data_IF_248282421224
#
_entry.id   IF_248282421224
#
_cell.length_a   1.000
_cell.length_b   1.000
_cell.length_c   1.000
_cell.angle_alpha   90.00
_cell.angle_beta   90.00
_cell.angle_gamma   90.00
#
_symmetry.space_group_name_H-M   'P 1'
#
loop_
_entity.id
_entity.type
_entity.pdbx_description
1 polymer ?
#
# COMPACT_ATOMS: atom_id res chain seq x y z
N UNK A 1 11.55 -35.60 -31.06
CA UNK A 1 10.54 -35.01 -29.89
C UNK A 1 11.05 -33.60 -29.40
N UNK A 2 12.09 -33.04 -29.23
CA UNK A 2 12.25 -31.75 -28.65
C UNK A 2 11.83 -30.46 -29.35
N UNK A 3 11.32 -30.41 -30.80
CA UNK A 3 10.88 -29.33 -31.63
C UNK A 3 9.55 -28.72 -31.55
N UNK A 4 8.64 -29.78 -30.49
CA UNK A 4 7.32 -29.02 -30.93
C UNK A 4 6.70 -28.38 -29.74
N UNK A 5 7.73 -28.60 -28.38
CA UNK A 5 7.19 -27.48 -27.14
C UNK A 5 7.97 -26.12 -27.19
N UNK A 6 8.95 -25.76 -28.30
CA UNK A 6 8.96 -24.06 -28.06
C UNK A 6 7.85 -23.00 -29.24
N UNK A 7 7.05 -23.71 -30.01
CA UNK A 7 5.66 -23.46 -30.68
C UNK A 7 4.56 -23.07 -29.64
N UNK A 8 4.48 -23.32 -28.71
CA UNK A 8 3.53 -23.09 -28.02
C UNK A 8 3.63 -21.99 -26.85
N UNK A 9 4.44 -21.88 -26.29
CA UNK A 9 5.31 -20.33 -25.65
C UNK A 9 4.51 -19.16 -25.35
N UNK A 10 4.45 -18.76 -26.75
CA UNK A 10 3.45 -17.25 -26.93
C UNK A 10 2.17 -17.57 -26.66
N UNK A 11 1.70 -17.60 -25.29
CA UNK A 11 0.09 -18.01 -25.03
C UNK A 11 -0.15 -16.72 -26.04
N UNK A 12 -1.64 -16.16 -26.42
CA UNK A 12 -2.46 -15.13 -27.03
C UNK A 12 -2.55 -14.27 -25.79
N UNK A 13 -2.35 -13.02 -25.71
CA UNK A 13 -2.07 -12.36 -24.59
C UNK A 13 -3.39 -12.00 -24.16
N UNK A 14 -4.76 -12.17 -25.30
CA UNK A 14 -6.48 -12.37 -25.32
C UNK A 14 -6.97 -13.14 -24.33
N UNK A 15 -5.90 -14.05 -23.27
CA UNK A 15 -6.96 -15.35 -23.20
C UNK A 15 -5.86 -15.37 -21.33
N UNK A 16 -5.19 -14.17 -21.20
CA UNK A 16 -3.93 -13.72 -20.41
C UNK A 16 -5.19 -13.72 -18.66
N UNK A 17 -6.02 -14.70 -18.98
CA UNK A 17 -6.93 -14.49 -17.56
C UNK A 17 -6.73 -14.99 -16.35
N UNK A 18 -7.60 -14.90 -15.18
CA UNK A 18 -6.85 -14.51 -14.30
C UNK A 18 -5.87 -15.78 -13.16
N UNK A 19 -5.92 -16.72 -14.39
CA UNK A 19 -4.60 -17.43 -13.85
C UNK A 19 -3.64 -17.32 -13.89
N UNK A 20 -3.28 -16.04 -15.20
CA UNK A 20 -2.46 -16.01 -15.60
C UNK A 20 -1.32 -14.76 -14.54
N UNK A 21 -2.43 -14.43 -13.28
CA UNK A 21 -1.99 -13.24 -12.26
C UNK A 21 -1.49 -14.52 -11.23
N UNK A 22 -2.36 -15.01 -10.79
CA UNK A 22 -1.80 -16.04 -10.13
C UNK A 22 -0.68 -16.70 -10.50
N UNK A 23 -0.73 -17.30 -11.34
CA UNK A 23 1.16 -17.82 -11.94
C UNK A 23 2.10 -16.71 -12.20
N UNK A 24 2.29 -15.83 -12.20
CA UNK A 24 2.59 -14.65 -12.14
C UNK A 24 3.50 -14.26 -10.79
N UNK A 25 2.62 -13.91 -10.27
CA UNK A 25 2.50 -13.57 -8.44
C UNK A 25 3.38 -14.40 -7.98
N UNK A 26 3.28 -16.13 -8.40
CA UNK A 26 4.04 -17.08 -7.75
C UNK A 26 5.22 -17.21 -8.16
N UNK A 27 5.66 -16.91 -9.47
CA UNK A 27 6.90 -16.85 -10.27
C UNK A 27 7.46 -15.75 -9.90
N UNK A 28 7.17 -14.85 -9.89
CA UNK A 28 7.67 -13.81 -8.73
C UNK A 28 8.24 -13.91 -7.56
N UNK A 29 7.64 -14.43 -6.83
CA UNK A 29 7.52 -15.00 -5.11
C UNK A 29 9.01 -15.92 -4.81
N UNK A 30 8.78 -16.80 -5.35
CA UNK A 30 9.94 -17.77 -6.13
C UNK A 30 10.94 -17.02 -6.32
N UNK A 31 10.90 -16.37 -7.36
CA UNK A 31 12.15 -15.59 -7.88
C UNK A 31 12.85 -14.80 -6.91
N UNK A 32 12.37 -14.21 -5.50
CA UNK A 32 13.25 -13.11 -5.30
C UNK A 32 13.75 -14.30 -4.07
N UNK A 33 15.20 -13.66 -4.18
CA UNK A 33 16.30 -13.87 -3.01
C UNK A 33 15.91 -13.76 -1.67
N UNK A 34 15.23 -12.97 -0.97
CA UNK A 34 14.50 -12.52 0.28
C UNK A 34 13.15 -12.72 0.66
N UNK A 35 12.23 -13.23 -0.17
CA UNK A 35 11.13 -13.76 -0.90
C UNK A 35 10.39 -14.64 0.37
N UNK A 36 9.20 -14.86 0.36
CA UNK A 36 8.61 -15.91 1.34
C UNK A 36 9.09 -17.31 0.69
N UNK A 37 9.65 -18.40 1.79
CA UNK A 37 9.88 -19.38 1.51
C UNK A 37 8.62 -20.64 1.04
N UNK A 38 9.09 -21.35 -0.13
CA UNK A 38 8.16 -22.21 -1.11
C UNK A 38 6.93 -22.53 -0.80
N UNK A 39 6.76 -23.09 0.38
CA UNK A 39 5.06 -24.06 0.79
C UNK A 39 4.80 -22.65 1.48
N UNK A 40 4.74 -21.56 1.89
CA UNK A 40 3.84 -20.34 2.26
C UNK A 40 3.48 -20.03 0.65
N UNK A 41 4.43 -20.01 -0.26
CA UNK A 41 3.94 -19.31 -1.59
C UNK A 41 2.97 -20.26 -2.15
N UNK A 42 2.94 -21.79 -2.22
CA UNK A 42 2.24 -22.59 -2.71
C UNK A 42 0.52 -22.90 -1.27
N UNK A 43 0.97 -22.48 -0.27
CA UNK A 43 -0.27 -22.73 0.59
C UNK A 43 -1.38 -20.97 -0.04
N UNK A 44 -0.44 -20.46 -0.20
CA UNK A 44 -1.24 -19.00 -0.93
C UNK A 44 -1.64 -19.29 -2.56
N UNK A 45 -1.13 -20.10 -3.13
CA UNK A 45 -1.63 -20.59 -4.54
C UNK A 45 -2.71 -21.03 -4.22
N UNK A 46 -2.95 -21.82 -3.25
CA UNK A 46 -4.31 -23.08 -3.04
C UNK A 46 -3.63 -24.33 -3.85
N UNK A 47 -2.30 -24.60 -3.43
CA UNK A 47 -1.42 -25.84 -4.13
C UNK A 47 -1.08 -26.83 -2.70
N UNK A 48 -1.00 -27.99 -3.55
CA UNK A 48 -0.66 -28.87 -2.46
C UNK A 48 0.20 -28.96 -2.64
N UNK A 49 1.07 -29.07 -1.76
CA UNK A 49 2.50 -29.31 -1.05
C UNK A 49 3.26 -30.49 -1.35
N UNK A 50 2.36 -31.66 -0.82
CA UNK A 50 2.82 -33.01 -0.40
C UNK A 50 2.13 -33.92 0.54
N UNK A 51 1.50 -34.73 0.10
CA UNK A 51 0.77 -36.22 1.05
C UNK A 51 0.78 -35.39 3.00
N UNK A 52 2.60 -36.12 3.31
CA UNK A 52 3.06 -35.71 4.38
C UNK A 52 3.39 -34.13 4.33
N UNK A 53 3.91 -33.25 3.59
CA UNK A 53 4.19 -32.35 3.43
C UNK A 53 2.74 -31.21 4.45
N UNK A 54 1.34 -31.22 3.40
CA UNK A 54 0.16 -31.00 3.77
C UNK A 54 -0.06 -31.20 5.30
N UNK A 55 -0.03 -32.43 5.74
CA UNK A 55 -0.05 -32.47 7.38
C UNK A 55 0.03 -31.66 8.56
N UNK A 56 2.37 -31.09 7.69
CA UNK A 56 2.49 -30.67 8.80
C UNK A 56 3.21 -29.07 8.60
N UNK A 57 3.07 -28.64 7.29
CA UNK A 57 3.39 -27.16 6.74
C UNK A 57 1.72 -26.33 6.53
N UNK A 58 1.49 -25.88 7.97
CA UNK A 58 0.10 -25.20 7.90
C UNK A 58 0.80 -23.72 7.51
N UNK A 59 -0.47 -23.12 6.93
CA UNK A 59 -0.26 -21.64 6.88
C UNK A 59 -0.06 -20.65 7.89
N UNK A 60 1.20 -20.31 7.94
CA UNK A 60 1.50 -19.25 8.80
C UNK A 60 1.16 -17.76 8.69
N UNK A 61 0.56 -17.09 9.56
CA UNK A 61 0.03 -15.77 9.20
C UNK A 61 1.28 -15.01 8.61
N UNK A 62 2.04 -14.88 9.57
CA UNK A 62 3.41 -14.02 9.35
C UNK A 62 3.89 -14.28 7.64
N UNK A 63 4.04 -15.49 6.84
CA UNK A 63 4.24 -15.65 6.00
C UNK A 63 3.65 -15.35 5.10
N UNK A 64 2.24 -15.39 4.90
CA UNK A 64 1.13 -15.02 3.70
C UNK A 64 0.63 -13.45 4.07
N UNK A 65 1.11 -12.97 5.05
CA UNK A 65 1.00 -11.26 5.27
C UNK A 65 2.36 -10.83 3.95
N UNK A 66 4.05 -11.44 4.29
CA UNK A 66 4.45 -11.05 4.13
C UNK A 66 4.62 -11.34 2.29
N UNK A 67 4.14 -12.49 1.94
CA UNK A 67 3.21 -12.91 0.35
C UNK A 67 2.81 -11.68 0.09
N UNK A 68 1.58 -10.88 0.97
CA UNK A 68 0.85 -10.19 0.29
C UNK A 68 1.21 -9.12 0.26
N UNK A 69 2.22 -8.31 0.82
CA UNK A 69 3.02 -7.31 0.52
C UNK A 69 3.93 -7.02 -0.35
N UNK A 70 4.23 -8.33 -1.01
CA UNK A 70 4.95 -8.29 -1.70
C UNK A 70 4.15 -7.81 -3.64
N UNK A 71 2.97 -8.85 -2.82
CA UNK A 71 2.59 -8.75 -4.17
C UNK A 71 1.79 -7.66 -4.44
N UNK A 72 1.11 -6.86 -3.24
CA UNK A 72 0.69 -5.40 -3.56
C UNK A 72 2.08 -4.21 -4.06
N UNK A 73 3.56 -4.53 -4.51
CA UNK A 73 4.16 -4.18 -4.58
C UNK A 73 4.95 -3.36 -4.05
N UNK A 74 4.75 -3.62 -2.39
CA UNK A 74 5.87 -2.93 -1.72
C UNK A 74 7.27 -3.02 -1.79
N UNK A 75 7.57 -2.10 -2.05
CA UNK A 75 9.62 -2.63 -1.66
C UNK A 75 10.06 -3.48 -0.58
N UNK A 76 10.67 -4.62 -0.56
CA UNK A 76 11.13 -5.11 0.89
C UNK A 76 12.45 -5.00 1.14
N UNK A 77 13.12 -3.89 0.13
CA UNK A 77 14.52 -3.27 -0.21
C UNK A 77 14.43 -2.07 0.73
N UNK A 78 13.09 -1.60 0.99
CA UNK A 78 12.93 -0.91 1.59
C UNK A 78 12.72 -0.58 3.65
N UNK A 79 12.65 0.65 4.25
CA UNK A 79 11.85 0.88 5.43
C UNK A 79 10.25 0.88 4.97
N UNK A 80 10.30 1.53 3.71
CA UNK A 80 8.75 1.85 3.90
C UNK A 80 7.90 0.52 3.17
N UNK A 81 8.27 -0.88 3.45
CA UNK A 81 8.08 -1.88 3.44
C UNK A 81 6.30 -2.14 4.49
N UNK A 82 6.97 -1.73 5.03
CA UNK A 82 6.06 -1.34 6.39
C UNK A 82 4.99 -0.26 6.25
N UNK A 83 4.47 0.20 5.30
CA UNK A 83 3.43 1.09 5.22
C UNK A 83 2.29 0.57 5.39
N UNK A 84 1.59 1.43 5.85
CA UNK A 84 -0.42 0.92 6.17
C UNK A 84 -0.88 1.50 4.94
N UNK A 85 -1.88 0.83 5.08
CA UNK A 85 -2.98 1.18 3.92
C UNK A 85 -3.26 2.38 4.68
N UNK A 86 -3.84 3.65 3.47
CA UNK A 86 -4.72 4.40 3.43
C UNK A 86 -5.52 4.33 4.37
N UNK A 87 -5.76 4.89 5.67
CA UNK A 87 -7.23 4.70 6.45
C UNK A 87 -7.81 6.17 7.46
N UNK A 88 -9.22 5.73 7.67
CA UNK A 88 -9.42 7.01 8.21
C UNK A 88 -9.09 7.26 9.87
N UNK A 89 -9.14 8.59 10.25
CA UNK A 89 -9.03 8.79 11.61
C UNK A 89 -10.03 8.12 12.10
N UNK A 90 -10.12 8.33 14.06
CA UNK A 90 -11.53 7.53 14.09
C UNK A 90 -12.37 8.89 14.14
N UNK A 91 -12.19 10.47 13.82
CA UNK A 91 -13.27 10.94 13.60
C UNK A 91 -13.62 11.35 12.16
N UNK A 92 -12.62 11.21 11.12
CA UNK A 92 -13.25 10.03 9.76
C UNK A 92 -14.08 9.55 9.78
N UNK A 93 -13.90 8.12 9.95
CA UNK A 93 -15.03 7.48 10.41
C UNK A 93 -15.81 7.55 10.84
N UNK A 94 -16.30 8.29 12.37
CA UNK A 94 -17.59 8.92 12.19
C UNK A 94 -18.08 9.92 11.31
N UNK A 95 -17.64 10.68 10.69
CA UNK A 95 -18.58 11.16 9.64
C UNK A 95 -18.74 10.26 8.65
N UNK A 96 -18.06 9.55 8.21
CA UNK A 96 -18.30 8.44 7.30
C UNK A 96 -20.01 7.45 7.89
N UNK A 97 -19.79 7.16 8.97
CA UNK A 97 -20.88 6.37 9.59
C UNK A 97 -22.10 7.46 9.17
N UNK A 98 -22.14 8.59 9.97
CA UNK A 98 -23.14 9.66 9.84
C UNK A 98 -23.95 9.71 8.95
N UNK A 99 -22.55 10.05 7.44
CA UNK A 99 -23.04 10.20 6.13
C UNK A 99 -23.79 8.82 5.54
N UNK A 100 -23.32 7.65 6.12
CA UNK A 100 -23.77 5.83 6.07
C UNK A 100 -22.88 5.50 4.47
N UNK A 101 -22.70 4.49 4.64
CA UNK A 101 -21.71 3.17 4.23
C UNK A 101 -21.88 3.05 2.76
N UNK A 102 -23.55 2.67 3.05
CA UNK A 102 -24.40 2.63 1.69
C UNK A 102 -24.37 3.36 0.25
N UNK A 103 -24.32 4.92 0.97
CA UNK A 103 -24.05 5.50 -0.04
C UNK A 103 -22.53 6.12 -0.74
N UNK A 104 -21.80 5.40 -0.11
CA UNK A 104 -20.09 5.67 -0.90
C UNK A 104 -20.29 3.85 -1.52
N UNK A 105 -20.93 2.60 -0.68
CA UNK A 105 -20.80 1.44 -1.87
C UNK A 105 -21.99 0.76 -1.81
N UNK A 106 -22.57 0.96 -2.94
CA UNK A 106 -24.40 -0.04 -2.85
C UNK A 106 -24.46 -1.13 -2.42
N UNK A 107 -24.90 -1.50 -1.38
CA UNK A 107 -25.64 -2.94 -0.72
C UNK A 107 -24.27 -2.90 0.56
N UNK A 108 -23.58 -2.32 1.08
CA UNK A 108 -22.93 -2.11 2.12
C UNK A 108 -23.40 -3.16 3.40
N UNK A 109 -24.46 -2.93 3.44
CA UNK A 109 -25.25 -3.58 4.93
C UNK A 109 -25.08 -5.10 4.14
N UNK A 110 -25.32 -5.95 3.36
CA UNK A 110 -25.64 -6.92 2.90
C UNK A 110 -24.27 -7.98 2.47
N UNK A 111 -22.81 -6.89 2.82
CA UNK A 111 -21.61 -7.61 2.70
C UNK A 111 -21.77 -8.40 4.01
N UNK A 112 -20.56 -9.33 3.89
CA UNK A 112 -20.29 -10.13 5.32
C UNK A 112 -19.16 -9.31 5.93
N UNK A 113 -19.34 -9.15 7.21
CA UNK A 113 -18.69 -8.28 8.40
C UNK A 113 -17.19 -8.42 8.01
N UNK A 114 -16.51 -9.35 7.39
CA UNK A 114 -15.10 -9.43 7.21
C UNK A 114 -14.62 -8.38 5.94
N UNK A 115 -15.64 -8.41 5.20
CA UNK A 115 -15.87 -7.19 3.46
C UNK A 115 -15.63 -6.25 4.17
N UNK A 116 -16.78 -5.98 5.24
CA UNK A 116 -17.51 -4.52 5.33
C UNK A 116 -15.81 -4.11 5.80
N UNK A 117 -15.05 -4.64 7.06
CA UNK A 117 -13.88 -4.12 7.18
C UNK A 117 -12.67 -3.89 6.45
N UNK A 118 -13.17 -4.64 5.12
CA UNK A 118 -11.99 -4.07 3.95
C UNK A 118 -12.56 -2.57 3.40
N UNK A 119 -13.70 -2.81 3.04
CA UNK A 119 -13.83 -1.70 2.70
C UNK A 119 -13.65 -0.05 2.87
N UNK A 120 -13.19 0.12 4.14
CA UNK A 120 -12.82 1.37 5.08
C UNK A 120 -12.05 1.74 3.75
N UNK A 121 -10.53 0.34 3.64
CA UNK A 121 -9.08 0.77 3.79
C UNK A 121 -9.32 1.20 1.62
N UNK A 122 -10.24 0.57 1.07
CA UNK A 122 -10.66 1.22 -0.07
C UNK A 122 -11.25 2.73 -0.41
N UNK A 123 -12.00 2.79 0.29
CA UNK A 123 -12.80 4.08 0.07
C UNK A 123 -11.63 4.98 0.50
N UNK A 124 -10.53 5.34 2.05
CA UNK A 124 -9.48 5.41 1.99
C UNK A 124 -8.59 5.69 0.85
N UNK A 125 -8.70 4.35 0.11
CA UNK A 125 -7.25 4.58 -0.80
C UNK A 125 -7.68 5.66 -2.11
N UNK A 126 -9.34 5.29 -2.28
CA UNK A 126 -9.51 5.83 -3.65
C UNK A 126 -9.77 7.62 -3.21
N UNK A 127 -10.10 7.45 -1.86
CA UNK A 127 -10.00 9.27 -1.40
C UNK A 127 -8.46 10.01 -1.38
N UNK A 128 -7.48 9.18 -1.24
CA UNK A 128 -5.92 9.55 -0.52
C UNK A 128 -5.77 9.97 -1.84
N UNK A 129 -5.47 9.16 -3.21
CA UNK A 129 -5.35 9.09 -4.80
C UNK A 129 -6.49 10.05 -5.52
N UNK A 130 -7.79 10.91 -4.97
CA UNK A 130 -8.14 11.04 -5.75
C UNK A 130 -7.74 12.20 -6.58
N UNK A 131 -6.77 13.25 -6.23
CA UNK A 131 -5.81 14.08 -7.27
C UNK A 131 -5.04 13.17 -8.69
N UNK A 132 -4.98 12.03 -8.18
CA UNK A 132 -3.94 11.42 -9.23
C UNK A 132 -4.98 10.89 -9.91
N UNK A 133 -6.19 10.06 -9.63
CA UNK A 133 -7.29 9.58 -10.40
C UNK A 133 -8.01 11.20 -11.34
N UNK A 134 -7.85 12.32 -10.79
CA UNK A 134 -8.26 13.26 -11.56
C UNK A 134 -7.46 13.95 -12.83
N UNK A 135 -6.25 12.76 -12.62
CA UNK A 135 -5.00 13.51 -13.41
C UNK A 135 -5.20 12.20 -14.50
N UNK A 136 -5.53 11.28 -14.09
CA UNK A 136 -5.52 9.73 -15.17
C UNK A 136 -6.77 9.75 -15.55
N UNK A 137 -7.79 10.44 -15.14
CA UNK A 137 -9.04 10.15 -15.89
C UNK A 137 -9.78 11.70 -15.81
N UNK A 138 -9.53 12.69 -16.56
CA UNK A 138 -9.64 13.74 -16.56
C UNK A 138 -11.31 14.07 -17.18
N UNK A 139 -12.14 13.58 -18.03
CA UNK A 139 -13.11 13.64 -18.03
C UNK A 139 -14.28 13.03 -17.39
N UNK A 140 -15.34 13.91 -17.36
CA UNK A 140 -16.39 13.46 -16.69
C UNK A 140 -17.28 12.84 -16.80
N UNK A 141 -16.67 12.11 -18.24
CA UNK A 141 -17.87 10.78 -18.91
C UNK A 141 -16.82 9.83 -18.72
N UNK A 142 -15.60 9.60 -17.50
CA UNK A 142 -14.89 8.36 -17.60
C UNK A 142 -15.89 7.62 -16.49
N UNK A 143 -15.32 6.19 -16.79
CA UNK A 143 -16.56 5.50 -16.18
C UNK A 143 -16.54 5.46 -14.45
N UNK A 144 -15.24 5.70 -14.41
CA UNK A 144 -15.09 6.17 -12.83
C UNK A 144 -15.58 6.67 -11.86
N UNK A 145 -16.44 8.14 -12.58
CA UNK A 145 -16.72 8.97 -12.13
C UNK A 145 -18.75 8.45 -12.07
N UNK A 146 -19.08 7.39 -12.52
CA UNK A 146 -20.32 6.95 -12.47
C UNK A 146 -20.58 6.49 -11.20
N UNK A 147 -19.44 6.06 -10.10
CA UNK A 147 -20.00 5.32 -9.35
C UNK A 147 -20.66 6.30 -8.33
N UNK A 148 -21.13 5.61 -7.19
CA UNK A 148 -22.38 6.32 -6.48
C UNK A 148 -21.26 7.57 -5.59
N UNK A 149 -20.54 7.22 -5.08
CA UNK A 149 -19.95 8.11 -4.30
C UNK A 149 -18.86 9.38 -4.72
N UNK A 150 -19.13 9.40 -5.84
CA UNK A 150 -18.69 10.44 -6.74
C UNK A 150 -20.19 11.83 -7.21
N UNK A 151 -21.21 11.13 -7.16
CA UNK A 151 -22.34 11.87 -7.51
C UNK A 151 -23.20 11.73 -6.22
N UNK A 152 -23.27 11.44 -5.07
CA UNK A 152 -23.89 11.81 -3.80
C UNK A 152 -24.50 12.47 -3.55
N UNK A 153 -23.72 13.73 -3.30
CA UNK A 153 -24.19 15.02 -3.08
C UNK A 153 -24.24 16.34 -3.95
N UNK A 154 -24.96 15.41 -5.63
CA UNK A 154 -24.86 16.54 -7.00
C UNK A 154 -23.27 17.38 -6.75
N UNK A 155 -23.55 18.90 -6.98
CA UNK A 155 -22.50 19.49 -7.12
C UNK A 155 -21.23 20.38 -6.21
N UNK A 156 -21.83 19.10 -4.93
CA UNK A 156 -20.98 19.45 -3.78
C UNK A 156 -20.25 18.19 -3.02
N UNK A 157 -20.38 17.56 -4.16
CA UNK A 157 -19.97 15.86 -3.71
C UNK A 157 -18.39 15.43 -3.62
N UNK A 158 -17.78 16.49 -5.06
CA UNK A 158 -16.14 16.46 -4.73
C UNK A 158 -15.60 17.75 -3.59
N UNK A 159 -15.96 18.22 -2.78
CA UNK A 159 -15.59 18.90 -2.11
C UNK A 159 -16.01 18.37 -1.12
N UNK A 160 -17.10 17.64 -0.59
CA UNK A 160 -17.16 16.51 0.63
C UNK A 160 -16.33 15.84 0.80
N UNK A 161 -16.24 14.90 -0.80
CA UNK A 161 -14.66 13.72 -0.84
C UNK A 161 -13.73 14.56 -0.38
N UNK A 162 -13.14 15.92 -1.02
CA UNK A 162 -11.96 16.47 -0.33
C UNK A 162 -12.09 16.20 0.93
N UNK A 163 -13.04 16.85 1.67
CA UNK A 163 -12.85 17.12 2.84
C UNK A 163 -13.09 15.86 4.02
N UNK A 164 -13.36 14.83 3.34
CA UNK A 164 -13.03 13.64 4.42
C UNK A 164 -11.70 13.24 3.63
N UNK A 165 -11.01 13.68 2.63
CA UNK A 165 -9.66 13.03 1.99
C UNK A 165 -8.59 13.94 3.76
N UNK A 166 -9.15 14.92 4.15
CA UNK A 166 -8.28 15.71 5.30
C UNK A 166 -8.11 14.82 6.34
N UNK A 167 -9.21 13.71 6.59
CA UNK A 167 -8.96 12.90 7.46
C UNK A 167 -8.48 11.31 7.55
N UNK A 168 -8.05 11.19 6.51
CA UNK A 168 -6.84 10.35 6.03
C UNK A 168 -5.43 10.21 6.55
N UNK A 169 -4.68 9.42 7.12
CA UNK A 169 -3.70 9.08 7.51
C UNK A 169 -3.24 7.95 6.68
N UNK A 170 -1.53 8.31 6.54
CA UNK A 170 -0.61 7.70 5.55
C UNK A 170 -0.09 7.54 6.38
N UNK A 171 0.51 5.99 7.09
CA UNK A 171 1.60 6.03 7.92
C UNK A 171 2.30 4.75 7.59
N UNK A 172 3.30 4.24 8.35
CA UNK A 172 4.27 3.32 8.17
C UNK A 172 4.31 2.83 9.31
N UNK A 173 4.49 1.64 9.84
CA UNK A 173 4.98 0.72 10.73
C UNK A 173 3.31 0.48 11.87
N UNK A 174 3.35 1.70 12.29
CA UNK A 174 2.38 2.00 13.56
C UNK A 174 1.92 3.32 13.31
N UNK A 175 0.31 2.90 13.35
CA UNK A 175 -0.20 4.03 13.20
C UNK A 175 -0.64 4.05 14.55
N UNK A 176 -0.63 5.29 15.01
CA UNK A 176 -0.80 6.47 17.10
C UNK A 176 -1.98 6.28 17.04
N UNK A 177 -2.96 6.55 16.06
CA UNK A 177 -4.47 7.64 16.06
C UNK A 177 -5.36 6.02 16.76
N UNK A 178 -5.35 5.09 15.72
CA UNK A 178 -6.14 3.51 15.60
C UNK A 178 -5.25 2.92 16.57
N UNK A 179 -4.32 2.51 16.39
CA UNK A 179 -3.36 1.14 16.93
C UNK A 179 -3.18 0.42 15.96
N UNK A 180 -3.57 0.52 14.50
CA UNK A 180 -3.36 -0.15 13.65
C UNK A 180 -1.86 -0.75 13.28
N UNK A 181 -0.76 -1.56 13.07
CA UNK A 181 0.42 -2.03 12.90
C UNK A 181 0.73 -2.81 12.01
N UNK A 182 1.78 -3.01 11.07
CA UNK A 182 2.08 -3.51 9.87
C UNK A 182 2.74 -4.85 10.50
N UNK A 183 1.74 -5.77 9.59
CA UNK A 183 2.56 -6.86 9.76
C UNK A 183 2.68 -7.88 8.96
N UNK A 184 3.62 -8.91 9.11
CA UNK A 184 4.25 -9.70 8.07
C UNK A 184 5.62 -8.54 7.32
N UNK A 185 6.22 -7.85 8.36
CA UNK A 185 7.06 -7.30 8.04
C UNK A 185 8.39 -8.20 8.77
N UNK A 186 9.48 -8.22 7.65
CA UNK A 186 10.18 -8.78 8.35
C UNK A 186 11.30 -8.20 9.21
N UNK A 187 12.43 -8.50 9.87
CA UNK A 187 12.87 -8.12 10.83
C UNK A 187 14.02 -6.92 10.00
N UNK A 188 14.68 -7.38 8.43
CA UNK A 188 15.34 -6.22 7.77
C UNK A 188 14.84 -5.11 7.80
N UNK A 189 13.46 -4.70 8.02
CA UNK A 189 12.55 -3.45 7.16
C UNK A 189 12.45 -2.82 9.20
N UNK A 190 12.89 -3.50 10.13
CA UNK A 190 12.68 -2.65 11.26
C UNK A 190 14.32 -1.83 11.27
N UNK A 191 15.41 -3.06 10.75
CA UNK A 191 16.77 -2.13 10.61
C UNK A 191 16.90 -1.30 9.86
N UNK A 192 16.10 -1.16 8.40
CA UNK A 192 16.29 -0.37 7.23
C UNK A 192 15.29 1.06 7.88
N UNK A 193 14.33 0.78 8.44
CA UNK A 193 13.95 2.02 9.60
C UNK A 193 14.83 2.96 9.85
N UNK A 194 15.68 2.10 11.19
CA UNK A 194 16.37 2.62 11.90
C UNK A 194 17.54 3.80 11.42
N UNK A 195 18.27 3.00 10.11
CA UNK A 195 18.74 3.03 9.07
C UNK A 195 18.32 4.34 8.52
N UNK A 196 17.46 4.33 8.37
CA UNK A 196 16.35 5.70 7.37
C UNK A 196 16.18 7.04 8.64
N UNK A 197 16.19 6.53 9.24
CA UNK A 197 15.75 8.12 10.85
C UNK A 197 17.13 8.23 11.14
N UNK A 198 17.96 7.49 11.32
CA UNK A 198 19.65 8.19 12.06
C UNK A 198 20.15 8.63 10.09
N UNK A 199 19.93 8.46 9.18
CA UNK A 199 20.26 9.40 8.22
C UNK A 199 19.65 10.19 8.36
N UNK A 200 18.67 10.78 8.60
CA UNK A 200 17.94 11.91 8.52
C UNK A 200 18.14 13.02 9.68
N UNK A 201 18.71 12.43 11.09
CA UNK A 201 19.25 12.75 12.16
C UNK A 201 20.64 13.37 11.55
N UNK A 202 21.25 12.79 11.10
CA UNK A 202 22.28 12.81 10.25
C UNK A 202 22.82 14.40 9.47
N UNK A 203 21.68 14.33 8.84
CA UNK A 203 21.34 15.51 7.45
C UNK A 203 21.18 16.36 8.33
N UNK A 204 20.62 16.42 9.15
CA UNK A 204 19.56 17.67 9.61
C UNK A 204 20.76 18.03 11.08
N UNK A 205 21.46 17.45 11.34
CA UNK A 205 22.99 17.78 12.47
C UNK A 205 23.77 18.12 11.69
N UNK A 206 23.83 17.76 10.20
CA UNK A 206 24.92 18.64 9.27
C UNK A 206 24.44 20.18 8.57
N UNK A 207 23.10 19.95 8.41
CA UNK A 207 22.39 21.35 7.91
C UNK A 207 22.47 22.42 9.02
N UNK A 208 22.19 22.00 10.54
CA UNK A 208 22.47 22.89 10.80
C UNK A 208 24.13 23.46 11.46
N UNK A 209 24.62 22.72 11.61
CA UNK A 209 25.97 23.32 11.42
C UNK A 209 26.73 23.66 10.34
N UNK A 210 26.53 24.16 9.00
CA UNK A 210 26.50 24.61 7.95
C UNK A 210 25.97 25.82 8.03
N UNK A 211 24.72 25.97 8.58
CA UNK A 211 24.02 27.06 8.85
C UNK A 211 25.00 27.99 10.13
N UNK A 212 25.20 27.38 11.15
CA UNK A 212 26.40 28.20 12.04
C UNK A 212 27.28 28.86 11.42
N UNK A 213 28.02 28.14 10.43
CA UNK A 213 29.25 28.72 9.64
C UNK A 213 28.66 29.65 8.74
N UNK A 214 27.59 29.76 7.94
CA UNK A 214 27.25 30.72 7.33
C UNK A 214 26.88 32.04 8.17
N UNK A 215 26.24 31.47 8.71
CA UNK A 215 26.07 33.28 10.18
C UNK A 215 27.51 33.40 10.79
N UNK A 216 28.45 32.90 10.71
CA UNK A 216 29.72 32.90 11.66
C UNK A 216 30.66 33.86 10.11
N UNK A 217 30.59 32.77 9.16
CA UNK A 217 31.01 33.98 8.30
C UNK A 217 31.10 34.84 7.33
N UNK A 218 29.28 35.41 7.75
CA UNK A 218 28.69 36.96 7.42
C UNK A 218 29.00 37.70 8.70
N UNK A 219 28.93 37.43 9.95
CA UNK A 219 29.30 38.10 10.73
C UNK A 219 31.13 38.76 10.92
N UNK A 220 32.20 37.91 10.25
CA UNK A 220 33.28 37.93 9.98
C UNK A 220 33.31 39.03 8.62
N UNK A 221 32.91 38.59 7.78
CA UNK A 221 32.65 39.75 6.67
C UNK A 221 32.00 41.13 7.52
N UNK A 222 31.41 41.21 7.63
CA UNK A 222 30.60 42.82 7.93
C UNK A 222 31.75 43.31 8.82
N UNK A 223 32.37 42.67 10.40
CA UNK A 223 33.64 42.79 10.98
C UNK A 223 34.77 42.97 10.16
N UNK A 224 34.99 42.90 8.74
CA UNK A 224 36.29 43.20 7.46
C UNK A 224 35.94 44.58 6.83
N UNK A 225 34.91 44.83 6.48
CA UNK A 225 34.35 45.82 6.13
C UNK A 225 34.34 47.01 6.21
N UNK A 226 34.03 47.14 7.86
CA UNK A 226 33.68 48.35 8.56
C UNK A 226 35.09 49.07 9.27
#
# INVERSE_FOLDING_TARGET
MASQAANDQHGNLDNAGTHSLRKGGITHLLGMMDGPGAPTVYIRANWKIGETQDRYILGGTGGDQFAGRILAGNDSGTADFAVLPPHFTTEGLKQIEEIGWERFISGYGSFPAGFQKCIRFFLASILWHLPTLQEWFPHSNDDIWGMPMFGMFGQGSMARLMSLREHIIVSSHRCTDCGMSASGTPTKTEILKGMKEMRVEVRDAIKEEMKVIEEKMDEKMKVMEG
#
